data_IF_776290600672
#
_entry.id   IF_776290600672
#
_cell.length_a   1.000
_cell.length_b   1.000
_cell.length_c   1.000
_cell.angle_alpha   90.00
_cell.angle_beta   90.00
_cell.angle_gamma   90.00
#
_symmetry.space_group_name_H-M   'P 1'
#
loop_
_entity.id
_entity.type
_entity.pdbx_description
1 polymer ?
#
# COMPACT_ATOMS: atom_id res chain seq x y z
N UNK A 1 -18.04 24.37 15.56
CA UNK A 1 -17.42 23.44 14.68
C UNK A 1 -16.65 22.83 16.42
N UNK A 2 -16.45 21.83 16.27
CA UNK A 2 -15.69 20.88 17.12
C UNK A 2 -14.23 21.09 16.58
N UNK A 3 -13.28 21.73 17.27
CA UNK A 3 -12.27 21.51 16.82
C UNK A 3 -11.18 20.36 16.93
N UNK A 4 -11.15 19.49 16.06
CA UNK A 4 -10.43 18.10 16.07
C UNK A 4 -8.82 17.98 16.10
N UNK A 5 -8.92 17.64 17.14
CA UNK A 5 -7.05 17.75 17.63
C UNK A 5 -6.30 17.19 16.36
N UNK A 6 -5.42 17.84 15.52
CA UNK A 6 -4.62 17.26 15.13
C UNK A 6 -4.02 15.99 14.87
N UNK A 7 -4.09 14.90 13.88
CA UNK A 7 -3.86 13.12 14.05
C UNK A 7 -1.90 13.53 13.84
N UNK A 8 -1.24 13.26 14.86
CA UNK A 8 0.36 13.06 14.72
C UNK A 8 0.18 11.35 15.38
N UNK A 9 1.00 10.66 14.08
CA UNK A 9 1.46 9.34 14.13
C UNK A 9 2.85 9.23 14.07
N UNK A 10 3.72 8.40 14.72
CA UNK A 10 5.12 8.12 14.66
C UNK A 10 5.37 7.20 14.20
N UNK A 11 5.78 7.03 12.62
CA UNK A 11 5.69 6.02 11.71
C UNK A 11 7.39 5.92 11.14
N UNK A 12 7.68 4.33 11.31
CA UNK A 12 9.36 4.00 10.92
C UNK A 12 8.81 2.79 10.67
N UNK A 13 9.91 2.10 9.98
CA UNK A 13 9.70 0.72 9.80
C UNK A 13 10.96 -0.14 10.81
N UNK A 14 11.89 0.57 11.36
CA UNK A 14 12.46 0.19 12.53
C UNK A 14 12.15 0.41 13.36
N UNK A 15 13.41 -0.25 14.44
CA UNK A 15 12.76 0.02 15.93
C UNK A 15 13.28 1.68 16.59
N UNK A 16 14.30 2.28 16.50
CA UNK A 16 14.14 3.81 16.74
C UNK A 16 13.82 4.14 17.55
N UNK A 17 13.87 3.40 18.77
CA UNK A 17 13.44 3.39 20.12
C UNK A 17 13.53 5.11 20.74
N UNK A 18 15.17 5.72 20.76
CA UNK A 18 15.04 6.96 20.70
C UNK A 18 14.07 7.43 19.94
N UNK A 19 13.86 7.86 19.41
CA UNK A 19 13.32 8.65 18.29
C UNK A 19 11.76 8.31 18.64
N UNK A 20 11.02 7.42 19.16
CA UNK A 20 10.05 6.86 19.17
C UNK A 20 9.56 7.79 21.07
N UNK A 21 10.28 7.34 21.39
CA UNK A 21 10.39 8.06 23.48
C UNK A 21 10.39 9.80 23.33
N UNK A 22 11.40 9.99 22.13
CA UNK A 22 11.43 11.29 22.56
C UNK A 22 10.00 12.02 21.42
N UNK A 23 9.40 11.69 20.63
CA UNK A 23 7.99 11.45 20.10
C UNK A 23 6.71 11.79 21.34
N UNK A 24 7.04 10.35 21.67
CA UNK A 24 5.92 10.38 23.44
C UNK A 24 6.30 11.15 23.94
N UNK A 25 7.60 11.66 24.41
CA UNK A 25 7.87 12.62 25.90
C UNK A 25 7.03 14.09 24.66
N UNK A 26 6.45 14.37 23.96
CA UNK A 26 5.88 15.83 23.55
C UNK A 26 4.44 15.71 22.66
N UNK A 27 3.68 14.24 23.37
CA UNK A 27 2.84 14.18 23.55
C UNK A 27 2.28 12.97 22.25
N UNK A 28 3.04 12.73 21.36
CA UNK A 28 2.59 11.68 20.25
C UNK A 28 2.31 10.40 21.05
N UNK A 29 1.22 9.63 20.80
CA UNK A 29 0.63 8.62 21.40
C UNK A 29 0.21 7.74 20.11
N UNK A 30 0.36 7.97 19.25
CA UNK A 30 0.40 6.94 17.75
C UNK A 30 1.32 6.67 17.31
N UNK A 31 1.89 5.37 17.39
CA UNK A 31 2.94 4.66 16.68
C UNK A 31 2.39 3.55 15.51
N UNK A 32 2.93 3.75 14.45
CA UNK A 32 2.91 2.40 13.19
C UNK A 32 3.79 1.23 14.09
N UNK A 33 3.31 0.14 13.88
CA UNK A 33 4.06 -1.24 14.14
C UNK A 33 3.90 -1.99 12.67
N UNK A 34 5.27 -2.56 12.10
CA UNK A 34 5.07 -2.95 11.37
C UNK A 34 4.97 -4.73 11.26
N UNK A 35 4.58 -5.81 11.35
CA UNK A 35 4.81 -6.92 11.11
C UNK A 35 5.37 -7.46 10.19
N UNK A 36 6.32 -6.86 9.33
CA UNK A 36 6.54 -7.48 8.27
C UNK A 36 7.37 -8.90 8.19
N UNK A 37 7.44 -9.62 6.88
CA UNK A 37 8.17 -10.88 6.62
C UNK A 37 8.80 -10.53 4.95
N UNK A 38 8.32 -9.48 4.95
CA UNK A 38 9.38 -8.68 3.86
C UNK A 38 10.85 -8.29 3.81
N UNK A 39 11.68 -8.67 3.03
CA UNK A 39 12.94 -7.78 3.52
C UNK A 39 13.36 -6.87 2.60
N UNK A 40 13.66 -5.50 3.60
CA UNK A 40 14.57 -4.42 2.87
C UNK A 40 16.00 -5.26 1.70
N UNK A 41 16.59 -4.12 1.16
CA UNK A 41 17.61 -4.05 0.45
C UNK A 41 18.88 -4.70 1.17
N UNK A 42 19.05 -4.48 2.35
CA UNK A 42 19.94 -4.91 2.85
C UNK A 42 19.60 -6.65 3.69
N UNK A 43 18.41 -7.20 2.73
CA UNK A 43 18.27 -8.98 3.84
C UNK A 43 17.56 -8.80 4.40
N UNK A 44 16.94 -7.78 5.15
CA UNK A 44 15.96 -7.71 6.97
C UNK A 44 14.94 -7.54 6.43
N UNK A 45 14.09 -8.60 7.72
CA UNK A 45 13.06 -7.65 7.81
C UNK A 45 12.98 -6.39 8.03
N UNK A 46 11.56 -5.47 6.98
CA UNK A 46 11.83 -4.11 7.52
C UNK A 46 11.51 -3.61 8.52
N UNK A 47 10.49 -4.61 9.48
CA UNK A 47 10.72 -4.15 10.96
C UNK A 47 11.87 -4.06 12.32
N UNK A 48 12.81 -5.24 11.77
CA UNK A 48 13.78 -5.65 12.11
C UNK A 48 13.35 -6.36 13.66
N UNK A 49 12.47 -7.13 13.29
CA UNK A 49 12.35 -8.27 14.19
C UNK A 49 12.26 -9.72 13.00
N UNK A 50 11.74 -10.58 14.16
CA UNK A 50 11.81 -11.88 13.40
C UNK A 50 10.97 -12.05 12.62
N UNK A 51 10.52 -12.64 11.09
CA UNK A 51 9.18 -12.90 10.20
C UNK A 51 8.44 -13.49 11.14
N UNK A 52 7.00 -13.36 10.56
CA UNK A 52 5.93 -13.58 11.46
C UNK A 52 4.93 -14.68 10.83
N UNK A 53 5.32 -15.13 9.19
CA UNK A 53 4.99 -16.16 8.60
C UNK A 53 5.91 -16.98 7.77
N UNK A 54 6.13 -17.85 8.78
CA UNK A 54 7.42 -19.01 8.33
C UNK A 54 6.94 -20.22 7.34
N UNK A 55 6.00 -20.77 7.46
CA UNK A 55 5.72 -21.59 6.16
C UNK A 55 3.99 -21.74 6.01
N UNK A 56 3.76 -22.31 4.97
CA UNK A 56 2.36 -22.75 4.72
C UNK A 56 1.55 -23.15 6.10
N UNK A 57 0.57 -22.59 6.17
CA UNK A 57 -0.31 -22.62 7.83
C UNK A 57 0.44 -22.18 9.11
N UNK A 58 1.64 -22.07 9.15
CA UNK A 58 2.45 -22.08 10.16
C UNK A 58 3.24 -20.15 10.53
N UNK A 59 2.61 -20.00 11.41
CA UNK A 59 2.82 -18.38 11.85
C UNK A 59 3.28 -18.68 13.17
N UNK A 60 4.40 -17.15 13.68
CA UNK A 60 4.74 -17.12 14.64
C UNK A 60 4.20 -15.39 15.01
N UNK A 61 3.60 -15.25 15.86
CA UNK A 61 3.64 -13.68 16.34
C UNK A 61 4.12 -13.04 17.11
N UNK A 62 5.12 -14.09 18.00
CA UNK A 62 6.17 -13.25 18.86
C UNK A 62 6.50 -12.28 18.65
N UNK A 63 7.12 -11.86 17.52
CA UNK A 63 7.77 -10.61 16.52
C UNK A 63 7.05 -9.51 16.64
N UNK A 64 5.88 -10.17 16.24
CA UNK A 64 4.72 -8.79 16.21
C UNK A 64 4.21 -8.31 18.10
N UNK A 65 4.11 -8.94 18.66
CA UNK A 65 3.51 -8.78 20.18
C UNK A 65 5.07 -8.21 21.04
N UNK A 66 5.84 -8.22 20.54
CA UNK A 66 7.64 -8.09 21.04
C UNK A 66 7.25 -6.50 20.59
N UNK A 67 6.96 -6.25 19.23
CA UNK A 67 7.18 -4.68 18.60
C UNK A 67 6.07 -3.57 19.06
N UNK A 68 4.76 -4.50 19.74
CA UNK A 68 3.88 -3.58 20.24
C UNK A 68 4.09 -3.75 21.53
N UNK A 69 4.55 -4.01 22.40
CA UNK A 69 5.04 -4.27 24.00
C UNK A 69 6.25 -3.11 23.93
N UNK A 70 7.01 -3.39 22.86
CA UNK A 70 8.49 -2.16 22.88
C UNK A 70 7.74 -0.68 23.07
N UNK A 71 6.97 -0.56 21.87
CA UNK A 71 6.05 0.66 21.59
C UNK A 71 5.36 0.71 23.09
N UNK A 72 4.78 0.32 23.54
CA UNK A 72 3.96 0.61 25.08
C UNK A 72 5.22 0.48 26.37
N UNK A 73 5.71 0.08 26.29
CA UNK A 73 6.83 0.23 27.04
C UNK A 73 7.85 1.48 27.48
N UNK A 74 7.63 2.08 25.90
CA UNK A 74 8.10 3.50 25.49
C UNK A 74 7.14 4.79 26.12
N UNK A 75 5.82 4.21 25.99
CA UNK A 75 4.31 5.08 25.71
C UNK A 75 3.14 4.43 26.23
N UNK A 76 3.39 4.00 27.74
CA UNK A 76 2.27 3.74 28.14
C UNK A 76 0.63 3.34 27.78
N UNK A 77 0.59 4.45 27.07
CA UNK A 77 -0.90 5.28 26.88
C UNK A 77 -0.80 4.93 25.01
N UNK A 78 0.18 4.53 23.93
CA UNK A 78 0.45 4.18 22.77
C UNK A 78 -1.08 3.46 22.93
N UNK A 79 -1.47 4.38 21.02
CA UNK A 79 -2.35 3.86 20.05
C UNK A 79 -1.28 3.53 19.13
N UNK A 80 -2.09 2.08 18.38
CA UNK A 80 -1.36 1.11 17.09
C UNK A 80 -2.03 1.47 15.80
N UNK A 81 -0.92 1.91 15.16
CA UNK A 81 -1.32 2.00 13.64
C UNK A 81 -0.86 0.61 13.22
N UNK A 82 -1.85 -0.37 12.84
CA UNK A 82 -1.23 -1.80 12.46
C UNK A 82 -0.87 -2.12 11.40
N UNK A 83 0.08 -2.20 10.36
CA UNK A 83 0.44 -2.47 8.86
C UNK A 83 0.88 -4.11 9.29
N UNK A 84 -0.41 -4.38 7.84
CA UNK A 84 -0.15 -6.14 7.46
C UNK A 84 0.39 -6.00 6.39
N UNK A 85 1.89 -6.74 6.65
CA UNK A 85 2.34 -7.13 5.03
C UNK A 85 1.76 -8.16 4.52
N UNK A 86 1.33 -7.79 3.35
CA UNK A 86 0.92 -8.94 2.43
C UNK A 86 1.70 -9.30 1.31
N UNK A 87 3.11 -8.92 1.01
CA UNK A 87 3.95 -9.15 0.49
C UNK A 87 4.17 -10.94 0.68
N UNK A 88 4.34 -11.27 -0.38
CA UNK A 88 5.31 -13.24 -0.04
C UNK A 88 6.67 -13.05 0.39
N UNK A 89 6.27 -13.43 1.66
CA UNK A 89 7.65 -14.25 2.21
C UNK A 89 8.71 -14.95 1.35
N UNK A 90 9.62 -14.91 1.57
CA UNK A 90 10.39 -15.54 0.07
C UNK A 90 10.70 -17.09 0.10
N UNK A 91 10.25 -18.10 0.80
CA UNK A 91 9.95 -19.25 0.67
C UNK A 91 8.66 -19.25 -0.43
N UNK A 92 7.87 -18.46 0.20
CA UNK A 92 6.37 -18.33 -0.78
C UNK A 92 6.93 -18.27 -2.44
N UNK A 93 7.65 -16.70 -2.17
CA UNK A 93 8.29 -16.40 -3.78
C UNK A 93 8.78 -17.38 -4.39
N UNK A 94 9.44 -18.68 -3.72
CA UNK A 94 10.28 -19.28 -4.34
C UNK A 94 9.68 -20.33 -4.80
N UNK A 95 8.67 -20.73 -3.48
CA UNK A 95 7.67 -21.84 -4.31
C UNK A 95 6.69 -21.47 -5.78
N UNK A 96 6.42 -20.26 -5.51
CA UNK A 96 5.44 -20.13 -6.95
C UNK A 96 5.96 -19.26 -8.07
N UNK A 97 7.17 -19.07 -7.73
CA UNK A 97 7.80 -18.25 -9.05
C UNK A 97 7.87 -17.34 -9.20
N UNK A 98 6.96 -16.53 -8.15
CA UNK A 98 6.57 -14.94 -8.32
C UNK A 98 6.89 -14.25 -7.13
N UNK A 99 7.11 -13.39 -7.03
CA UNK A 99 7.69 -12.33 -5.82
C UNK A 99 6.64 -10.99 -6.30
N UNK A 100 5.73 -10.71 -4.85
CA UNK A 100 4.85 -10.13 -5.09
C UNK A 100 5.80 -8.69 -4.37
N UNK A 101 6.41 -8.07 -3.92
CA UNK A 101 7.42 -7.93 -3.51
C UNK A 101 7.82 -6.58 -4.98
N UNK A 102 8.19 -7.05 -5.96
CA UNK A 102 8.46 -6.23 -7.04
C UNK A 102 7.33 -6.60 -8.29
N UNK A 103 6.37 -7.69 -8.28
CA UNK A 103 5.38 -8.09 -9.09
C UNK A 103 4.12 -7.92 -8.47
N UNK A 104 3.61 -7.12 -7.72
CA UNK A 104 2.44 -7.32 -6.83
C UNK A 104 1.30 -7.67 -7.92
N UNK A 105 1.06 -6.97 -8.88
CA UNK A 105 -0.15 -7.53 -9.69
C UNK A 105 0.12 -8.71 -10.61
N UNK A 106 1.50 -9.43 -10.75
CA UNK A 106 1.53 -10.76 -11.18
C UNK A 106 1.23 -11.62 -10.13
N UNK A 107 1.72 -11.16 -8.97
CA UNK A 107 1.33 -12.17 -7.77
C UNK A 107 -0.30 -12.12 -7.44
N UNK A 108 -0.60 -10.69 -7.34
CA UNK A 108 -2.33 -11.20 -7.43
C UNK A 108 -3.33 -12.03 -8.43
N UNK A 109 -2.54 -12.16 -9.62
CA UNK A 109 -2.64 -13.00 -10.31
C UNK A 109 -2.82 -14.44 -9.88
N UNK A 110 -2.20 -14.73 -9.55
CA UNK A 110 -1.58 -16.19 -8.99
C UNK A 110 -2.58 -16.60 -7.49
N UNK A 111 -3.74 -17.67 -8.60
CA UNK A 111 -4.38 -17.92 -7.11
C UNK A 111 -3.99 -18.75 -6.20
N UNK A 112 -3.01 -19.09 -5.92
CA UNK A 112 -2.05 -19.80 -4.88
C UNK A 112 -2.09 -18.60 -3.97
N UNK A 113 -1.14 -17.61 -4.60
CA UNK A 113 -1.07 -16.49 -3.75
C UNK A 113 -1.86 -16.03 -2.33
N UNK A 114 -2.87 -15.52 -3.41
CA UNK A 114 -4.35 -15.04 -2.90
C UNK A 114 -4.54 -16.13 -1.69
N UNK A 115 -4.96 -17.12 -1.46
CA UNK A 115 -5.59 -18.17 -0.86
C UNK A 115 -4.76 -18.22 0.45
N UNK A 116 -3.06 -18.38 0.42
CA UNK A 116 -2.24 -18.30 1.06
C UNK A 116 -2.20 -17.21 1.68
N UNK A 117 -2.38 -15.63 1.32
CA UNK A 117 -2.38 -14.69 1.86
C UNK A 117 -3.43 -14.52 2.47
N UNK A 118 -5.06 -14.83 2.16
CA UNK A 118 -5.93 -14.95 3.02
C UNK A 118 -5.56 -15.46 4.32
N UNK A 119 -5.33 -16.88 4.37
CA UNK A 119 -4.74 -17.73 5.18
C UNK A 119 -3.93 -16.86 6.49
N UNK A 120 -2.91 -16.34 5.67
CA UNK A 120 -1.82 -15.17 6.89
C UNK A 120 -2.63 -14.18 7.44
N UNK A 121 -3.31 -13.26 6.62
CA UNK A 121 -4.24 -12.57 7.00
C UNK A 121 -5.33 -12.51 8.00
N UNK A 122 -5.70 -13.79 7.86
CA UNK A 122 -7.04 -14.30 8.93
C UNK A 122 -6.26 -14.20 10.22
N UNK A 123 -5.21 -15.23 10.00
CA UNK A 123 -4.68 -15.57 11.34
C UNK A 123 -3.82 -14.84 11.62
N UNK A 124 -3.40 -13.85 11.65
CA UNK A 124 -2.48 -12.33 12.01
C UNK A 124 -3.50 -11.71 12.58
N UNK A 125 -4.80 -10.89 11.82
CA UNK A 125 -5.64 -9.81 12.52
C UNK A 125 -6.15 -10.60 13.42
N UNK A 126 -6.42 -12.32 13.50
CA UNK A 126 -7.52 -12.68 15.03
C UNK A 126 -6.80 -12.77 15.66
N UNK A 127 -5.53 -12.63 15.47
CA UNK A 127 -4.53 -13.29 16.80
C UNK A 127 -4.18 -11.62 17.30
N UNK A 128 -3.98 -10.42 16.24
CA UNK A 128 -3.48 -8.76 16.66
C UNK A 128 -5.12 -7.94 17.56
N UNK A 129 -6.12 -8.77 16.87
CA UNK A 129 -7.48 -8.49 17.51
C UNK A 129 -7.66 -9.33 18.82
N UNK A 130 -7.61 -10.54 18.97
CA UNK A 130 -7.46 -10.95 20.35
C UNK A 130 -6.34 -10.26 21.54
N UNK A 131 -5.17 -10.27 21.34
CA UNK A 131 -4.43 -9.57 22.20
C UNK A 131 -4.56 -8.03 22.19
N UNK A 132 -3.90 -7.30 21.09
CA UNK A 132 -4.34 -5.72 21.13
C UNK A 132 -5.32 -4.97 20.80
N UNK A 133 -6.66 -5.71 20.68
CA UNK A 133 -7.26 -5.28 20.19
C UNK A 133 -8.01 -3.69 20.80
N UNK A 134 -7.83 -3.62 21.93
CA UNK A 134 -7.98 -2.38 22.82
C UNK A 134 -7.49 -1.17 22.36
N UNK A 135 -5.51 -1.86 21.49
CA UNK A 135 -4.82 -0.60 21.37
C UNK A 135 -4.93 -0.25 19.75
N UNK A 136 -5.40 -1.11 18.89
CA UNK A 136 -5.19 -0.92 17.95
C UNK A 136 -6.30 -0.18 17.41
N UNK A 137 -5.79 1.23 16.74
CA UNK A 137 -7.06 2.23 15.87
C UNK A 137 -7.19 2.13 14.56
N UNK A 138 -6.01 1.64 13.75
CA UNK A 138 -6.15 1.33 12.54
C UNK A 138 -5.21 0.03 11.78
N UNK A 139 -5.89 -0.49 10.79
CA UNK A 139 -5.00 -1.22 10.22
C UNK A 139 -4.42 -0.40 8.37
N UNK A 140 -3.91 -0.85 8.27
CA UNK A 140 -2.96 -0.24 7.17
C UNK A 140 -2.30 -1.70 6.26
N UNK A 141 -3.16 -1.88 4.96
CA UNK A 141 -2.38 -2.86 3.77
C UNK A 141 -1.43 -2.41 3.24
N UNK A 142 -0.45 -3.29 3.75
CA UNK A 142 0.52 -3.18 2.80
C UNK A 142 1.55 -4.27 1.88
N UNK A 143 1.76 -3.94 0.55
CA UNK A 143 2.50 -4.96 -0.14
C UNK A 143 2.73 -4.16 -1.17
N UNK A 144 3.72 -5.20 -2.45
CA UNK A 144 4.17 -4.91 -3.30
C UNK A 144 5.61 -3.41 -2.95
N UNK A 145 6.65 -3.00 -3.99
CA UNK A 145 7.90 -2.71 -3.98
C UNK A 145 7.20 -1.17 -2.94
N UNK A 146 8.33 -1.18 -1.92
CA UNK A 146 8.44 -0.55 -1.15
C UNK A 146 7.30 -0.50 0.30
N UNK A 147 6.55 -1.61 -0.02
CA UNK A 147 5.15 -2.25 1.31
C UNK A 147 4.24 -0.91 0.64
N UNK A 148 4.07 -0.42 -0.66
CA UNK A 148 2.97 0.89 -1.25
C UNK A 148 2.56 0.34 -2.23
N UNK A 149 1.92 -0.44 -1.89
CA UNK A 149 1.38 -1.51 -3.62
C UNK A 149 1.97 -0.66 -4.76
N UNK A 150 3.27 -0.52 -4.74
CA UNK A 150 4.09 -0.02 -6.27
C UNK A 150 4.34 -1.48 -6.95
N UNK A 151 3.77 -1.41 -8.11
CA UNK A 151 4.26 -2.75 -9.31
C UNK A 151 5.68 -2.21 -10.06
N UNK A 152 6.28 -3.38 -9.79
CA UNK A 152 7.60 -2.60 -10.94
C UNK A 152 8.06 -4.17 -11.75
N UNK A 153 7.00 -4.90 -12.23
CA UNK A 153 6.67 -5.32 -12.93
C UNK A 153 6.90 -5.11 -14.51
N UNK A 154 6.91 -3.41 -14.47
CA UNK A 154 6.37 -3.09 -15.87
C UNK A 154 5.48 -3.53 -16.75
N UNK A 155 4.29 -3.98 -16.11
CA UNK A 155 3.38 -4.68 -16.84
C UNK A 155 3.46 -6.15 -17.39
N UNK A 156 4.50 -6.47 -16.88
CA UNK A 156 4.78 -8.34 -17.05
C UNK A 156 3.73 -9.43 -16.97
N UNK A 157 3.43 -10.07 -17.95
CA UNK A 157 2.37 -11.11 -18.31
C UNK A 157 2.46 -12.12 -17.76
N UNK A 158 1.49 -12.68 -17.49
CA UNK A 158 1.46 -14.34 -17.24
C UNK A 158 0.07 -14.83 -17.73
N UNK A 159 -0.31 -15.92 -17.34
CA UNK A 159 -1.36 -16.77 -17.66
C UNK A 159 -2.25 -16.35 -17.05
N UNK A 160 -2.24 -15.72 -15.93
CA UNK A 160 -2.90 -15.59 -14.59
C UNK A 160 -3.54 -14.04 -14.79
N UNK A 161 -2.59 -13.50 -15.63
CA UNK A 161 -2.63 -11.91 -15.24
C UNK A 161 -3.95 -12.04 -17.34
N UNK A 162 -3.41 -12.97 -17.79
CA UNK A 162 -4.40 -12.50 -19.27
C UNK A 162 -5.37 -13.00 -18.81
N UNK A 163 -6.34 -14.54 -17.51
CA UNK A 163 -7.47 -14.60 -17.67
C UNK A 163 -8.07 -13.43 -16.83
N UNK A 164 -7.43 -12.39 -15.74
CA UNK A 164 -7.97 -11.66 -15.08
C UNK A 164 -7.99 -10.59 -15.93
N UNK A 165 -7.52 -10.07 -17.06
CA UNK A 165 -7.54 -8.80 -17.88
C UNK A 165 -9.07 -9.63 -18.69
N UNK A 166 -9.01 -10.51 -19.42
CA UNK A 166 -10.36 -11.17 -19.80
C UNK A 166 -11.73 -10.66 -19.15
N UNK A 167 -10.77 -11.04 -18.11
CA UNK A 167 -12.71 -10.96 -17.04
C UNK A 167 -12.80 -9.90 -16.82
N UNK A 168 -11.63 -8.54 -16.80
CA UNK A 168 -12.01 -6.86 -16.50
C UNK A 168 -12.82 -6.99 -17.70
N UNK A 169 -12.04 -7.14 -19.15
CA UNK A 169 -13.13 -6.67 -20.36
C UNK A 169 -14.50 -7.16 -20.20
N UNK A 170 -14.88 -8.32 -20.04
CA UNK A 170 -15.99 -9.17 -20.05
C UNK A 170 -16.59 -7.90 -19.24
N UNK A 171 -16.68 -7.99 -17.55
CA UNK A 171 -16.96 -6.87 -16.69
C UNK A 171 -17.21 -5.61 -17.35
N UNK A 172 -16.11 -5.00 -18.64
CA UNK A 172 -16.33 -3.12 -18.72
C UNK A 172 -17.34 -3.55 -19.94
N UNK A 173 -17.54 -4.78 -20.47
CA UNK A 173 -18.23 -5.00 -21.69
C UNK A 173 -17.13 -4.49 -23.07
N UNK A 174 -16.19 -4.96 -22.92
CA UNK A 174 -15.48 -4.56 -24.09
C UNK A 174 -14.86 -5.96 -25.06
N UNK A 175 -14.31 -5.92 -25.76
CA UNK A 175 -14.23 -7.09 -26.43
C UNK A 175 -12.70 -7.96 -25.66
N UNK A 176 -13.28 -9.27 -25.71
CA UNK A 176 -12.33 -10.11 -25.49
C UNK A 176 -10.56 -10.40 -25.85
N UNK A 177 -9.73 -10.23 -25.03
CA UNK A 177 -8.35 -9.34 -25.40
C UNK A 177 -7.79 -10.56 -25.96
N UNK A 178 -7.24 -10.77 -27.11
CA UNK A 178 -6.38 -12.14 -27.59
C UNK A 178 -5.56 -12.58 -26.47
N UNK A 179 -4.27 -11.67 -26.44
CA UNK A 179 -3.66 -11.36 -25.51
C UNK A 179 -3.12 -10.03 -24.87
N UNK A 180 -2.31 -10.31 -23.83
CA UNK A 180 -1.76 -9.27 -23.19
C UNK A 180 -0.94 -8.11 -24.57
N UNK A 181 -0.95 -6.76 -24.45
CA UNK A 181 -0.55 -6.08 -25.23
C UNK A 181 1.40 -6.24 -25.43
N UNK A 182 2.08 -6.72 -26.14
CA UNK A 182 3.04 -6.84 -26.07
C UNK A 182 4.06 -5.23 -25.12
N UNK A 183 5.34 -5.63 -24.82
CA UNK A 183 6.06 -4.30 -24.45
C UNK A 183 5.69 -2.98 -25.39
N UNK A 184 6.41 -2.96 -26.50
CA UNK A 184 6.62 -2.27 -27.75
C UNK A 184 5.03 -1.69 -27.55
N UNK A 185 3.82 -2.22 -27.57
CA UNK A 185 2.54 -1.33 -27.91
C UNK A 185 1.90 -1.23 -26.62
N UNK A 186 2.76 -1.49 -25.59
CA UNK A 186 2.02 -0.76 -24.10
C UNK A 186 2.99 0.45 -23.61
N UNK A 187 4.12 0.28 -24.13
CA UNK A 187 4.93 1.68 -23.88
C UNK A 187 4.78 2.71 -25.37
N UNK A 188 3.90 2.53 -26.38
CA UNK A 188 3.99 2.75 -27.29
C UNK A 188 2.99 4.32 -26.90
N UNK A 189 3.52 5.69 -27.20
CA UNK A 189 3.03 7.22 -27.23
C UNK A 189 3.00 7.78 -28.61
N UNK A 190 1.53 7.90 -29.11
CA UNK A 190 1.25 8.23 -30.35
C UNK A 190 1.52 10.04 -30.32
N UNK A 191 1.31 10.78 -29.98
CA UNK A 191 1.03 12.45 -29.51
C UNK A 191 2.40 12.73 -28.57
N UNK A 192 3.15 13.74 -28.99
CA UNK A 192 4.11 14.40 -28.47
C UNK A 192 3.38 16.27 -28.30
N UNK A 193 2.90 16.91 -27.04
CA UNK A 193 3.05 18.35 -27.44
C UNK A 193 3.36 19.14 -26.41
N UNK A 194 4.09 20.00 -26.86
CA UNK A 194 5.75 20.92 -26.22
C UNK A 194 6.50 19.78 -25.09
N UNK A 195 6.44 18.87 -25.67
CA UNK A 195 7.61 17.96 -24.72
C UNK A 195 6.98 16.99 -24.00
N UNK A 196 5.70 17.11 -23.81
CA UNK A 196 5.34 15.91 -23.06
C UNK A 196 4.68 14.79 -24.02
N UNK A 197 4.85 13.67 -24.00
CA UNK A 197 4.30 12.78 -24.31
C UNK A 197 3.03 12.11 -23.97
N UNK A 198 2.18 12.08 -24.51
CA UNK A 198 0.96 11.71 -24.34
C UNK A 198 0.00 10.49 -25.05
N UNK A 199 -0.75 9.87 -24.47
CA UNK A 199 -1.42 8.72 -25.23
C UNK A 199 -2.45 8.83 -26.21
N UNK A 200 -2.88 8.85 -27.02
CA UNK A 200 -4.24 9.35 -27.75
C UNK A 200 -5.10 8.10 -27.22
N UNK A 201 -6.23 7.90 -26.44
CA UNK A 201 -7.17 6.95 -27.06
C UNK A 201 -7.64 5.65 -27.42
N UNK A 202 -7.43 6.50 -28.78
CA UNK A 202 -7.76 5.99 -30.29
C UNK A 202 -6.85 5.20 -30.62
N UNK A 203 -5.22 5.97 -30.95
CA UNK A 203 -4.36 5.46 -31.44
C UNK A 203 -3.29 4.39 -30.90
N UNK A 204 -3.52 4.26 -29.79
CA UNK A 204 -3.03 3.83 -28.26
C UNK A 204 -4.20 3.53 -27.53
N UNK A 205 -5.00 2.88 -28.24
CA UNK A 205 -6.39 2.19 -27.18
C UNK A 205 -5.69 1.16 -26.85
N UNK A 206 -4.93 0.03 -27.33
CA UNK A 206 -4.44 -1.30 -26.58
C UNK A 206 -3.87 -0.75 -25.40
N UNK A 207 -2.71 0.11 -25.75
CA UNK A 207 -2.07 0.26 -24.18
C UNK A 207 -2.91 1.14 -23.27
N UNK A 208 -3.34 2.28 -23.49
CA UNK A 208 -4.40 2.47 -22.80
C UNK A 208 -5.56 2.00 -22.20
N UNK A 209 -5.80 1.48 -22.45
CA UNK A 209 -7.25 -0.15 -22.21
C UNK A 209 -6.07 -0.99 -20.74
N UNK A 210 -5.41 -1.55 -21.28
CA UNK A 210 -4.32 -2.86 -20.24
C UNK A 210 -3.78 -1.89 -19.21
N UNK A 211 -3.31 -0.40 -19.45
CA UNK A 211 -3.10 0.10 -18.37
C UNK A 211 -3.72 0.99 -17.08
N UNK A 212 -5.32 0.78 -17.72
CA UNK A 212 -6.06 0.99 -17.18
C UNK A 212 -6.77 -0.40 -15.89
N UNK A 213 -6.74 -1.41 -16.67
CA UNK A 213 -6.84 -2.93 -16.35
C UNK A 213 -5.77 -2.77 -15.36
N UNK A 214 -4.30 -2.51 -15.70
CA UNK A 214 -3.27 -2.74 -14.49
C UNK A 214 -3.69 -2.16 -13.04
N UNK A 215 -3.80 -0.99 -13.14
CA UNK A 215 -4.23 0.08 -11.76
C UNK A 215 -5.75 -0.63 -11.13
N UNK A 216 -6.54 -0.79 -11.91
CA UNK A 216 -7.85 -1.40 -11.56
C UNK A 216 -7.64 -2.63 -10.75
N UNK A 217 -6.91 -3.60 -11.57
CA UNK A 217 -6.82 -4.98 -10.55
C UNK A 217 -6.33 -4.88 -9.38
N UNK A 218 -5.07 -4.03 -9.16
CA UNK A 218 -4.10 -3.38 -8.00
C UNK A 218 -5.21 -3.29 -6.94
N UNK A 219 -6.36 -2.32 -7.26
CA UNK A 219 -7.03 -1.35 -6.46
C UNK A 219 -8.04 -2.98 -6.02
N UNK A 220 -8.58 -3.67 -7.33
CA UNK A 220 -9.66 -4.35 -6.75
C UNK A 220 -8.48 -5.96 -5.71
N UNK A 221 -7.45 -5.98 -5.97
CA UNK A 221 -6.90 -7.07 -4.86
C UNK A 221 -6.67 -5.98 -2.96
N UNK A 222 -6.27 -4.54 -3.41
CA UNK A 222 -6.72 -4.57 -2.00
C UNK A 222 -8.00 -4.25 -1.52
N UNK A 223 -8.58 -4.09 -2.35
CA UNK A 223 -10.42 -4.07 -1.97
C UNK A 223 -10.86 -5.59 -1.49
N UNK A 224 -10.61 -6.56 -2.12
CA UNK A 224 -10.48 -8.40 -1.59
C UNK A 224 -9.57 -7.98 -0.11
N UNK A 225 -9.02 -7.71 0.22
CA UNK A 225 -7.97 -7.97 1.49
C UNK A 225 -8.44 -6.84 2.56
N UNK A 226 -9.00 -5.87 1.83
CA UNK A 226 -9.59 -4.70 2.75
C UNK A 226 -11.17 -5.20 3.51
N UNK A 227 -12.19 -5.83 2.53
CA UNK A 227 -13.09 -6.23 3.03
C UNK A 227 -12.73 -7.61 3.57
N UNK A 228 -11.52 -8.57 3.29
CA UNK A 228 -11.39 -9.64 4.71
C UNK A 228 -10.85 -9.17 5.87
N UNK A 229 -9.86 -7.72 6.01
CA UNK A 229 -10.15 -7.29 7.51
C UNK A 229 -11.27 -7.09 8.22
N UNK A 230 -12.14 -5.99 7.69
CA UNK A 230 -13.22 -5.50 7.81
C UNK A 230 -14.15 -6.84 8.45
N UNK A 231 -14.38 -8.22 7.83
CA UNK A 231 -15.04 -9.31 8.26
C UNK A 231 -14.45 -10.06 9.70
N UNK A 232 -13.74 -9.27 9.72
CA UNK A 232 -12.60 -10.42 10.89
C UNK A 232 -12.68 -9.11 11.87
N UNK A 233 -12.83 -8.11 12.04
CA UNK A 233 -13.05 -7.34 13.40
C UNK A 233 -14.29 -6.62 13.71
N UNK A 234 -14.80 -6.79 14.64
CA UNK A 234 -16.32 -6.73 15.08
C UNK A 234 -16.76 -5.13 15.98
N UNK A 235 -15.39 -4.67 15.64
CA UNK A 235 -15.03 -3.15 16.55
C UNK A 235 -15.01 -1.99 15.50
N UNK A 236 -15.64 -0.95 15.56
CA UNK A 236 -15.07 -0.02 14.88
C UNK A 236 -13.35 0.13 14.69
N UNK A 237 -13.07 0.44 13.64
CA UNK A 237 -11.45 0.48 13.76
C UNK A 237 -11.47 1.41 12.05
N UNK A 238 -10.16 1.77 11.92
CA UNK A 238 -9.96 2.35 10.54
C UNK A 238 -9.10 1.51 9.39
N UNK A 239 -9.51 1.56 8.17
CA UNK A 239 -8.79 0.81 7.21
C UNK A 239 -8.51 1.33 6.42
N UNK A 240 -6.66 1.72 6.00
CA UNK A 240 -5.88 2.70 5.41
C UNK A 240 -5.51 2.07 4.39
N UNK A 241 -4.49 2.54 3.48
CA UNK A 241 -3.74 2.07 2.38
C UNK A 241 -2.67 2.93 1.68
N UNK A 242 -1.30 2.95 1.73
CA UNK A 242 -0.65 3.68 0.68
C UNK A 242 -0.78 3.43 -0.48
N UNK A 243 -1.74 4.29 -1.26
CA UNK A 243 -2.25 4.54 -2.58
C UNK A 243 -1.96 5.81 -3.15
N UNK A 244 -2.12 6.45 -4.53
CA UNK A 244 -2.42 7.40 -5.19
C UNK A 244 -1.31 8.71 -5.21
N UNK A 245 0.06 7.68 -5.99
CA UNK A 245 1.04 8.44 -5.32
C UNK A 245 1.59 8.84 -6.37
N UNK A 246 0.50 9.93 -7.16
CA UNK A 246 0.88 10.39 -8.73
C UNK A 246 1.69 11.86 -8.35
N UNK A 247 1.36 12.33 -7.24
CA UNK A 247 2.71 13.60 -7.37
C UNK A 247 4.05 13.10 -7.25
N UNK A 248 4.38 12.26 -6.77
CA UNK A 248 5.80 11.42 -6.61
C UNK A 248 6.21 10.31 -7.33
N UNK A 249 5.43 9.40 -8.36
CA UNK A 249 5.58 8.29 -9.35
C UNK A 249 5.20 9.55 -10.72
N UNK A 250 5.22 10.29 -10.67
CA UNK A 250 4.86 11.64 -11.94
C UNK A 250 4.44 10.59 -13.32
N UNK A 251 5.20 10.50 -13.84
CA UNK A 251 5.87 9.60 -15.18
C UNK A 251 5.75 8.33 -15.10
N UNK A 252 6.15 7.61 -13.65
CA UNK A 252 5.60 6.19 -13.96
C UNK A 252 4.50 6.20 -13.06
N UNK A 253 3.25 6.78 -13.01
CA UNK A 253 2.61 5.99 -11.96
C UNK A 253 1.43 5.14 -12.93
N UNK A 254 1.75 5.02 -14.30
CA UNK A 254 0.86 4.37 -14.93
C UNK A 254 1.36 2.56 -14.91
N UNK A 255 2.75 2.64 -14.77
CA UNK A 255 3.86 1.12 -15.32
C UNK A 255 3.40 0.88 -13.27
N UNK A 256 3.21 1.58 -12.39
CA UNK A 256 3.28 1.32 -11.25
C UNK A 256 1.62 0.95 -10.08
N UNK A 257 0.85 0.89 -11.44
CA UNK A 257 -0.44 0.90 -11.16
C UNK A 257 -1.02 1.51 -9.83
N UNK A 258 -1.06 2.87 -10.14
CA UNK A 258 -1.63 3.64 -8.71
C UNK A 258 -2.05 4.57 -9.31
N UNK A 259 -3.15 4.68 -10.57
CA UNK A 259 -3.84 5.59 -11.10
C UNK A 259 -5.88 5.06 -10.45
N UNK A 260 -5.58 4.09 -10.63
CA UNK A 260 -7.32 3.70 -9.97
C UNK A 260 -8.06 3.79 -8.82
N UNK A 261 -7.08 5.30 -8.31
CA UNK A 261 -7.00 6.08 -6.65
C UNK A 261 -9.05 6.23 -6.23
N UNK A 262 -9.57 6.61 -7.36
CA UNK A 262 -10.74 7.29 -7.69
C UNK A 262 -12.20 5.57 -6.66
N UNK A 263 -11.61 4.37 -7.99
CA UNK A 263 -12.06 3.06 -6.90
C UNK A 263 -11.79 2.69 -5.84
N UNK A 264 -10.64 3.45 -5.71
CA UNK A 264 -10.59 2.82 -3.74
C UNK A 264 -11.01 3.62 -3.11
N UNK A 265 -10.80 5.18 -3.29
CA UNK A 265 -11.92 6.29 -2.63
C UNK A 265 -13.18 5.82 -2.22
N UNK A 266 -13.96 5.19 -3.45
CA UNK A 266 -15.29 5.30 -3.68
C UNK A 266 -16.00 3.49 -2.64
N UNK A 267 -15.13 2.87 -2.30
CA UNK A 267 -14.99 1.95 -1.97
C UNK A 267 -15.82 2.01 0.19
N UNK A 268 -16.69 1.31 0.48
CA UNK A 268 -16.77 1.41 1.86
C UNK A 268 -15.81 0.55 2.46
N UNK A 269 -14.77 0.05 2.34
CA UNK A 269 -14.33 -1.00 3.14
C UNK A 269 -12.50 0.04 3.25
N UNK A 270 -12.31 1.13 2.75
CA UNK A 270 -11.45 2.49 2.67
C UNK A 270 -11.67 3.19 3.48
N UNK A 271 -11.25 3.30 4.68
CA UNK A 271 -11.66 4.81 5.50
C UNK A 271 -10.48 6.11 4.86
N UNK A 272 -9.35 5.59 4.99
CA UNK A 272 -8.41 6.92 4.20
C UNK A 272 -7.33 6.65 3.13
N UNK A 273 -6.74 6.95 2.56
CA UNK A 273 -5.49 6.59 1.31
C UNK A 273 -4.84 7.49 2.57
N UNK A 274 -2.78 6.78 2.11
CA UNK A 274 -1.80 7.30 2.68
C UNK A 274 -1.05 7.91 1.70
N UNK A 275 -0.66 8.94 0.65
CA UNK A 275 0.41 9.60 0.24
C UNK A 275 1.21 10.59 0.93
N UNK A 276 2.90 9.84 0.14
CA UNK A 276 3.97 11.01 0.35
C UNK A 276 3.59 12.30 -0.49
N UNK A 277 3.96 13.55 -0.02
CA UNK A 277 3.65 14.51 -0.57
C UNK A 277 5.18 14.08 -1.37
N UNK A 278 5.96 15.40 -2.36
CA UNK A 278 6.55 15.46 -3.53
C UNK A 278 8.28 15.79 -2.03
N UNK A 279 9.28 14.52 -2.53
CA UNK A 279 10.39 14.06 -2.49
C UNK A 279 11.36 15.38 -2.76
N UNK A 280 11.03 16.45 -3.72
CA UNK A 280 12.27 17.01 -4.00
C UNK A 280 12.11 18.50 -3.07
N UNK A 281 13.63 18.74 -3.12
CA UNK A 281 13.72 19.77 -1.94
C UNK A 281 13.73 19.38 -0.59
N UNK A 282 14.02 18.32 -0.44
CA UNK A 282 14.49 17.97 1.14
C UNK A 282 15.88 18.59 1.83
N UNK A 283 15.29 19.63 1.74
CA UNK A 283 16.24 20.37 3.03
C UNK A 283 16.26 19.65 4.54
N UNK A 284 17.20 20.15 5.44
CA UNK A 284 17.51 19.46 6.56
C UNK A 284 16.43 20.00 7.87
N UNK A 285 15.17 19.64 7.66
CA UNK A 285 13.66 20.20 8.94
C UNK A 285 12.81 20.38 7.64
N UNK A 286 13.34 20.25 6.40
CA UNK A 286 11.80 20.79 5.59
C UNK A 286 11.27 19.66 5.37
N UNK A 287 10.05 19.58 5.23
CA UNK A 287 8.94 18.26 4.87
C UNK A 287 9.22 18.49 3.39
N UNK A 288 8.21 17.50 2.98
CA UNK A 288 8.28 17.00 1.67
C UNK A 288 7.80 18.09 0.86
N UNK A 289 8.41 18.62 -0.31
CA UNK A 289 8.82 19.05 -1.15
C UNK A 289 7.21 19.91 -1.95
N UNK A 290 6.47 20.91 -0.86
CA UNK A 290 5.76 21.90 -0.91
C UNK A 290 6.54 22.90 -0.54
N UNK A 291 8.07 23.02 -0.98
CA UNK A 291 8.82 24.39 -1.11
C UNK A 291 8.95 24.96 -2.32
N UNK A 292 8.02 25.94 -2.55
CA UNK A 292 8.90 26.89 -3.67
C UNK A 292 10.56 27.08 -3.74
N UNK A 293 10.80 27.09 -5.47
CA UNK A 293 12.32 27.30 -5.28
C UNK A 293 12.76 28.59 -4.26
N UNK A 294 11.59 29.67 -3.89
CA UNK A 294 12.03 30.26 -3.17
C UNK A 294 12.59 30.50 -1.45
N UNK A 295 11.70 29.32 -1.33
CA UNK A 295 11.69 28.55 0.19
C UNK A 295 10.23 28.78 0.89
N UNK A 296 9.51 29.29 0.11
CA UNK A 296 7.90 29.70 0.87
C UNK A 296 7.25 27.68 0.74
N UNK A 297 6.45 27.74 1.92
CA UNK A 297 5.71 26.55 1.96
C UNK A 297 4.46 27.19 1.25
N UNK A 298 3.94 26.37 0.37
CA UNK A 298 2.74 26.49 -0.17
C UNK A 298 1.92 25.32 0.99
N UNK A 299 0.66 26.01 1.01
CA UNK A 299 -0.70 25.17 1.49
C UNK A 299 -0.57 24.16 0.86
N UNK A 300 -0.66 22.71 1.84
CA UNK A 300 -0.76 22.03 0.66
C UNK A 300 -2.20 21.67 0.88
N UNK A 301 -2.36 21.07 -0.74
CA UNK A 301 -3.53 21.21 -1.52
C UNK A 301 -4.56 19.60 -1.04
N UNK A 302 -3.02 18.71 -0.73
CA UNK A 302 -3.23 17.06 0.34
C UNK A 302 -2.73 17.03 1.39
N UNK A 303 -3.88 16.57 2.48
CA UNK A 303 -2.93 16.07 3.22
C UNK A 303 -2.21 15.29 2.97
N UNK A 304 -1.46 14.13 3.92
CA UNK A 304 -0.73 13.14 3.84
C UNK A 304 -1.67 12.15 3.53
N UNK A 305 -2.83 12.19 4.37
CA UNK A 305 -3.84 11.39 4.74
C UNK A 305 -4.86 12.36 4.08
N UNK A 306 -5.57 11.61 3.24
CA UNK A 306 -7.14 11.77 2.39
C UNK A 306 -8.21 10.46 3.22
N UNK A 307 -9.51 11.34 4.16
CA UNK A 307 -9.96 10.62 4.69
C UNK A 307 -11.54 10.83 3.57
N UNK A 308 -11.91 9.74 3.00
CA UNK A 308 -13.25 9.18 2.78
C UNK A 308 -14.27 10.56 2.87
N UNK A 309 -14.60 10.60 3.91
CA UNK A 309 -15.93 11.36 5.08
C UNK A 309 -15.15 12.90 5.40
N UNK A 310 -13.92 13.00 5.91
CA UNK A 310 -13.59 14.35 6.09
C UNK A 310 -13.33 14.33 7.76
N UNK A 311 -13.11 13.02 8.22
CA UNK A 311 -13.23 12.75 9.61
C UNK A 311 -11.80 13.28 10.18
N UNK A 312 -10.91 13.74 9.72
CA UNK A 312 -9.37 14.27 9.80
C UNK A 312 -9.34 15.40 8.54
N UNK A 313 -10.58 16.19 8.52
CA UNK A 313 -10.29 17.42 7.80
C UNK A 313 -8.89 18.35 8.32
N UNK A 314 -8.08 18.78 7.42
CA UNK A 314 -6.91 19.37 8.02
C UNK A 314 -7.00 20.61 8.99
#
# INVERSE_FOLDING_TARGET
MKQTKPFFAYRSFWKEFDAKKRFASIGVDQFAVFASHSTNSLGEPYGQYDPTWLWYDTYDFTPFDQQVNDVIGLCPEAKILCLIDLNSPLWLARQLYVDSYPAVTLAAAHDRWKEETRKYVRAFVEHAEKVFGDRIICYILMCGTTDEWMDFSNGTDSPGKLRAYREWCARKGLPEPADIPGVAARDHISREHTGMKLRDPVMDHDAVQYWHFHSEFNVETILEFASLVRSLVSRPVELGVFYGYILELAHSVVHRAHLAYEKLESSPDIDFLISPGDYQDRDMGGGSGFMTPNGTVLPRPHPLWALRDGRFAP
#
